data_IF_002708388557
#
_entry.id   IF_002708388557
#
_cell.length_a   1.000
_cell.length_b   1.000
_cell.length_c   1.000
_cell.angle_alpha   90.00
_cell.angle_beta   90.00
_cell.angle_gamma   90.00
#
_symmetry.space_group_name_H-M   'P 1'
#
loop_
_entity.id
_entity.type
_entity.pdbx_description
1 polymer ?
#
# COMPACT_ATOMS: atom_id res chain seq x y z
N UNK A 1 -26.68 -17.97 20.86
CA UNK A 1 -26.32 -18.71 22.40
C UNK A 1 -25.01 -18.25 22.78
N UNK A 2 -24.13 -18.70 23.36
CA UNK A 2 -23.02 -18.18 24.04
C UNK A 2 -21.72 -18.62 23.21
N UNK A 3 -21.84 -19.75 22.37
CA UNK A 3 -21.26 -19.97 21.28
C UNK A 3 -21.22 -19.29 19.92
N UNK A 4 -22.01 -19.05 19.74
CA UNK A 4 -22.68 -17.82 18.71
C UNK A 4 -22.05 -16.56 19.02
N UNK A 5 -22.13 -16.15 20.36
CA UNK A 5 -21.13 -14.88 20.31
C UNK A 5 -19.64 -15.04 20.34
N UNK A 6 -19.42 -16.09 21.39
CA UNK A 6 -17.62 -16.67 20.98
C UNK A 6 -17.51 -16.55 19.24
N UNK A 7 -18.29 -17.16 18.91
CA UNK A 7 -18.15 -16.93 17.23
C UNK A 7 -18.11 -16.16 16.61
N UNK A 8 -19.03 -15.33 17.09
CA UNK A 8 -19.00 -13.77 16.51
C UNK A 8 -17.76 -12.69 16.66
N UNK A 9 -17.54 -12.71 18.11
CA UNK A 9 -16.13 -11.92 18.81
C UNK A 9 -14.95 -12.93 17.85
N UNK A 10 -15.07 -13.87 17.90
CA UNK A 10 -13.71 -14.33 16.79
C UNK A 10 -13.53 -13.77 15.73
N UNK A 11 -14.63 -13.62 14.47
CA UNK A 11 -14.88 -13.36 13.59
C UNK A 11 -14.27 -11.48 13.67
N UNK A 12 -15.09 -10.96 14.76
CA UNK A 12 -14.61 -9.76 14.71
C UNK A 12 -13.20 -9.65 15.01
N UNK A 13 -12.50 -9.92 15.94
CA UNK A 13 -10.99 -10.12 16.46
C UNK A 13 -10.30 -10.17 14.93
N UNK A 14 -11.00 -11.51 13.90
CA UNK A 14 -9.81 -11.89 12.87
C UNK A 14 -9.60 -10.82 11.82
N UNK A 15 -11.03 -9.78 11.87
CA UNK A 15 -11.55 -9.02 10.88
C UNK A 15 -10.88 -7.71 11.16
N UNK A 16 -10.63 -7.42 12.17
CA UNK A 16 -10.51 -6.23 13.34
C UNK A 16 -9.34 -6.53 13.89
N UNK A 17 -8.11 -5.80 13.15
CA UNK A 17 -6.52 -5.93 13.89
C UNK A 17 -6.45 -4.74 14.37
N UNK A 18 -6.72 -4.20 15.79
CA UNK A 18 -5.68 -3.02 15.88
C UNK A 18 -3.92 -3.11 16.63
N UNK A 19 -4.07 -1.61 15.85
CA UNK A 19 -2.94 -1.93 15.04
C UNK A 19 -1.86 -1.52 16.41
N UNK A 20 -1.93 -0.68 17.28
CA UNK A 20 -1.56 -0.97 18.86
C UNK A 20 -0.89 -2.61 19.16
N UNK A 21 -1.68 -3.20 18.94
CA UNK A 21 -1.44 -4.75 19.39
C UNK A 21 -0.11 -5.25 18.27
N UNK A 22 -0.62 -5.27 17.42
CA UNK A 22 0.05 -5.70 16.31
C UNK A 22 1.40 -5.15 15.99
N UNK A 23 1.46 -3.63 15.91
CA UNK A 23 2.79 -3.14 15.85
C UNK A 23 3.96 -3.39 17.54
N UNK A 24 3.01 -3.84 18.27
CA UNK A 24 3.86 -4.10 19.40
C UNK A 24 4.60 -5.37 19.19
N UNK A 25 4.48 -6.05 18.23
CA UNK A 25 5.39 -7.26 17.83
C UNK A 25 6.69 -6.33 16.54
N UNK A 26 6.37 -5.24 16.54
CA UNK A 26 7.88 -4.61 15.58
C UNK A 26 7.05 -4.54 14.34
N UNK A 27 7.97 -3.48 13.10
CA UNK A 27 7.36 -3.29 12.25
C UNK A 27 7.71 -4.99 11.07
N UNK A 28 9.06 -4.98 11.44
CA UNK A 28 9.11 -6.07 10.58
C UNK A 28 8.42 -7.56 10.85
N UNK A 29 7.11 -7.97 11.75
CA UNK A 29 6.69 -9.07 12.05
C UNK A 29 5.01 -8.45 11.34
N UNK A 30 5.08 -7.00 10.58
CA UNK A 30 4.07 -6.61 9.60
C UNK A 30 4.06 -6.82 8.66
N UNK A 31 5.79 -6.49 8.17
CA UNK A 31 6.06 -7.00 7.10
C UNK A 31 5.89 -8.56 6.40
N UNK A 32 6.35 -9.27 7.35
CA UNK A 32 5.77 -10.88 6.98
C UNK A 32 4.34 -11.22 6.64
N UNK A 33 3.80 -10.34 7.74
CA UNK A 33 2.26 -10.94 7.46
C UNK A 33 1.62 -10.28 6.11
N UNK A 34 2.66 -9.81 5.52
CA UNK A 34 2.15 -8.93 4.42
C UNK A 34 2.66 -9.51 3.36
N UNK A 35 3.91 -10.28 3.69
CA UNK A 35 4.66 -11.14 2.99
C UNK A 35 3.42 -12.58 2.20
N UNK A 36 3.23 -13.03 3.43
CA UNK A 36 2.20 -13.95 3.37
C UNK A 36 1.24 -14.10 3.18
N UNK A 37 0.23 -12.80 2.85
CA UNK A 37 -1.15 -12.94 2.12
C UNK A 37 -0.45 -12.35 0.38
N UNK A 38 0.55 -11.90 0.02
CA UNK A 38 0.75 -11.91 -1.53
C UNK A 38 1.71 -12.69 -1.99
N UNK A 39 2.32 -13.77 -1.34
CA UNK A 39 2.77 -15.06 -1.75
C UNK A 39 2.01 -16.17 -2.16
N UNK A 40 0.63 -16.07 -1.69
CA UNK A 40 -0.78 -17.09 -1.82
C UNK A 40 -1.24 -16.20 -3.14
N UNK A 41 -1.12 -14.94 -3.48
CA UNK A 41 -2.18 -14.04 -4.18
C UNK A 41 -1.07 -14.47 -5.61
N UNK A 42 -1.80 -14.54 -6.82
CA UNK A 42 -1.32 -14.16 -8.06
C UNK A 42 -1.28 -12.92 -8.64
N UNK A 43 -2.77 -11.99 -8.83
CA UNK A 43 -2.76 -10.59 -9.06
C UNK A 43 -2.99 -9.44 -7.36
N UNK A 44 -2.05 -8.83 -7.38
CA UNK A 44 -2.11 -8.09 -6.42
C UNK A 44 -2.26 -6.57 -6.82
N UNK A 45 -3.83 -5.87 -6.42
CA UNK A 45 -4.22 -4.36 -6.17
C UNK A 45 -3.78 -4.07 -5.24
N UNK A 46 -3.56 -2.37 -5.56
CA UNK A 46 -3.74 -1.35 -4.29
C UNK A 46 -3.65 0.10 -4.74
N UNK A 47 -4.26 0.52 -3.81
CA UNK A 47 -4.66 2.13 -3.86
C UNK A 47 -4.05 2.63 -2.42
N UNK A 48 -3.44 3.40 -3.30
CA UNK A 48 -3.04 4.61 -2.36
C UNK A 48 -3.14 6.29 -2.58
N UNK A 49 -4.03 7.36 -1.97
CA UNK A 49 -4.35 8.56 -2.17
C UNK A 49 -3.28 9.05 -1.90
N UNK A 50 -2.08 9.18 -0.50
CA UNK A 50 -1.31 10.02 -0.53
C UNK A 50 -0.13 9.40 0.12
N UNK A 51 0.17 8.25 -0.17
CA UNK A 51 1.47 7.93 0.30
C UNK A 51 1.73 6.46 -1.10
N UNK A 52 3.33 6.67 -1.26
CA UNK A 52 3.71 5.49 -2.17
C UNK A 52 4.02 4.59 -1.37
N UNK A 53 3.10 3.13 -2.23
CA UNK A 53 2.98 1.77 -1.63
C UNK A 53 3.93 1.19 -1.16
N UNK A 54 4.23 0.29 0.02
CA UNK A 54 5.62 0.11 0.42
C UNK A 54 6.42 -1.01 -0.46
N UNK A 55 5.28 -1.01 -1.72
CA UNK A 55 6.12 -2.30 -2.55
C UNK A 55 7.00 -1.96 -3.38
N UNK A 56 6.94 -0.34 -3.73
CA UNK A 56 7.45 0.76 -4.80
C UNK A 56 8.78 1.84 -3.80
N UNK A 57 8.37 1.31 -2.69
CA UNK A 57 9.10 2.53 -1.57
C UNK A 57 11.47 2.21 -2.00
N UNK A 58 11.97 2.99 -2.30
CA UNK A 58 13.02 3.42 -1.78
C UNK A 58 13.01 2.68 -0.22
N UNK A 59 14.59 2.31 0.28
CA UNK A 59 15.02 2.14 1.56
C UNK A 59 15.10 3.80 2.16
N UNK A 60 15.45 4.77 1.78
CA UNK A 60 14.90 5.76 2.69
C UNK A 60 13.43 6.54 3.14
N UNK A 61 12.61 6.37 1.72
CA UNK A 61 11.73 6.32 2.12
C UNK A 61 10.54 5.50 2.71
N UNK A 62 10.94 4.21 2.67
CA UNK A 62 10.64 3.87 3.94
C UNK A 62 11.16 3.68 5.13
N UNK A 63 12.76 3.86 5.48
CA UNK A 63 12.81 4.65 6.62
C UNK A 63 12.34 5.66 7.44
N UNK A 64 11.93 6.89 6.17
CA UNK A 64 10.95 7.95 7.08
C UNK A 64 9.99 7.76 7.37
N UNK A 65 8.83 6.44 6.37
CA UNK A 65 7.60 6.25 6.51
C UNK A 65 7.79 5.84 8.09
N UNK A 66 8.56 4.26 8.40
CA UNK A 66 8.23 3.71 9.17
C UNK A 66 9.00 4.74 10.77
N UNK A 67 9.90 5.54 10.34
CA UNK A 67 10.05 6.37 11.55
C UNK A 67 8.98 7.42 12.00
N UNK A 68 8.33 7.76 11.65
CA UNK A 68 7.26 8.41 11.72
C UNK A 68 5.96 7.34 12.32
N UNK A 69 5.84 6.33 11.63
CA UNK A 69 5.17 5.54 12.16
C UNK A 69 5.74 5.39 13.78
N UNK A 70 6.32 4.74 13.82
CA UNK A 70 7.03 4.58 15.69
C UNK A 70 6.96 5.50 16.32
N UNK A 71 6.84 6.83 15.78
CA UNK A 71 7.31 7.95 16.57
C UNK A 71 5.61 8.17 17.11
N UNK A 72 4.54 8.06 16.00
CA UNK A 72 3.37 8.30 16.14
C UNK A 72 2.76 7.21 17.22
N UNK A 73 2.73 5.82 17.16
CA UNK A 73 2.14 4.85 17.80
C UNK A 73 3.05 4.38 19.16
N UNK A 74 4.26 5.08 18.93
CA UNK A 74 5.11 4.81 20.52
C UNK A 74 5.88 3.55 20.86
N UNK A 75 5.89 2.80 19.52
CA UNK A 75 6.06 1.11 19.21
C UNK A 75 7.61 1.10 19.70
N UNK A 76 8.30 0.10 20.15
CA UNK A 76 9.59 -0.44 19.68
C UNK A 76 10.39 -0.15 18.63
N UNK A 77 11.64 0.31 18.73
CA UNK A 77 12.19 0.75 17.28
C UNK A 77 13.02 -0.27 16.49
N UNK A 78 12.51 -1.13 16.19
CA UNK A 78 13.38 -1.82 14.81
C UNK A 78 13.10 -1.64 13.65
N UNK A 79 13.05 -0.23 13.37
CA UNK A 79 13.81 0.38 12.26
C UNK A 79 14.60 -0.39 11.03
N UNK A 80 15.43 -0.71 11.51
CA UNK A 80 16.57 -1.01 10.57
C UNK A 80 16.15 -2.58 9.98
N UNK A 81 15.24 -3.38 11.31
CA UNK A 81 14.79 -4.73 10.96
C UNK A 81 13.64 -4.34 10.17
N UNK A 82 12.86 -3.42 10.50
CA UNK A 82 11.43 -3.46 9.36
C UNK A 82 11.83 -2.53 8.11
N UNK A 83 12.71 -2.03 7.78
CA UNK A 83 13.62 -1.78 6.59
C UNK A 83 13.86 -2.46 5.90
N UNK A 84 14.77 -3.45 6.47
CA UNK A 84 15.12 -4.39 5.46
C UNK A 84 14.47 -5.98 4.95
N UNK A 85 13.16 -6.05 6.24
CA UNK A 85 12.22 -6.74 5.66
C UNK A 85 11.32 -6.79 4.95
N UNK A 86 11.09 -4.70 4.63
CA UNK A 86 10.38 -4.26 3.49
C UNK A 86 11.22 -4.65 1.92
N UNK A 87 12.22 -4.36 2.01
CA UNK A 87 13.19 -4.36 0.86
C UNK A 87 13.44 -5.86 0.48
N UNK A 88 13.44 -6.49 1.10
CA UNK A 88 13.32 -8.25 0.99
C UNK A 88 11.94 -8.62 0.54
N UNK A 89 10.75 -8.13 1.14
CA UNK A 89 9.53 -8.43 0.25
C UNK A 89 9.39 -7.46 -0.99
N UNK A 90 10.20 -6.58 -1.37
CA UNK A 90 9.88 -6.27 -2.69
C UNK A 90 10.37 -7.10 -3.57
N UNK A 91 10.87 -8.05 -3.53
CA UNK A 91 12.09 -9.04 -4.15
C UNK A 91 10.05 -9.91 -5.37
N UNK A 92 9.17 -9.48 -4.57
CA UNK A 92 8.02 -10.42 -4.94
C UNK A 92 7.71 -9.31 -6.65
N UNK A 93 7.69 -8.29 -6.16
CA UNK A 93 7.77 -7.63 -7.76
C UNK A 93 8.38 -8.57 -9.19
N UNK A 94 9.36 -9.10 -8.69
CA UNK A 94 9.90 -10.38 -10.07
C UNK A 94 9.89 -11.11 -9.95
N UNK A 95 8.70 -11.59 -9.50
CA UNK A 95 8.29 -13.08 -9.73
C UNK A 95 7.33 -13.69 -10.64
N UNK A 96 7.40 -14.32 -11.72
CA UNK A 96 7.01 -14.49 -13.15
C UNK A 96 5.35 -15.06 -13.03
N UNK A 97 4.92 -15.47 -11.81
CA UNK A 97 4.13 -15.59 -11.67
C UNK A 97 2.54 -14.55 -10.50
N UNK A 98 3.30 -13.44 -10.63
CA UNK A 98 2.70 -12.15 -9.68
C UNK A 98 2.48 -11.10 -11.17
N UNK A 99 1.14 -10.89 -10.64
CA UNK A 99 0.64 -9.22 -11.56
C UNK A 99 0.36 -8.72 -10.27
N UNK A 100 0.80 -6.76 -10.84
CA UNK A 100 0.39 -6.13 -9.92
C UNK A 100 -0.29 -4.89 -10.44
N UNK A 101 -1.11 -4.27 -10.06
CA UNK A 101 -1.88 -3.12 -10.39
C UNK A 101 -1.48 -2.22 -8.93
N UNK A 102 -0.72 -1.09 -9.19
CA UNK A 102 -0.76 0.36 -8.64
C UNK A 102 -1.15 1.18 -8.94
N UNK A 103 -2.14 1.84 -7.90
CA UNK A 103 -2.60 3.36 -8.07
C UNK A 103 -2.28 4.00 -6.85
N UNK A 104 -1.73 5.03 -7.31
CA UNK A 104 -1.84 6.12 -6.40
C UNK A 104 -2.52 7.41 -6.82
N UNK A 105 -3.35 8.23 -5.76
CA UNK A 105 -3.35 9.29 -6.04
C UNK A 105 -2.33 10.29 -6.22
N UNK A 106 -2.39 11.33 -7.10
CA UNK A 106 -1.04 12.01 -7.78
C UNK A 106 -0.22 13.05 -6.28
N UNK A 107 -1.66 13.05 -5.35
CA UNK A 107 -0.65 13.67 -3.92
C UNK A 107 0.04 13.00 -3.37
N UNK A 108 0.14 11.75 -3.66
CA UNK A 108 1.37 10.68 -2.75
C UNK A 108 2.92 11.20 -3.54
N UNK A 109 2.84 11.84 -4.80
CA UNK A 109 4.23 12.22 -5.18
C UNK A 109 4.73 13.35 -4.86
N UNK A 110 3.44 14.38 -3.99
CA UNK A 110 3.49 15.34 -3.26
C UNK A 110 4.36 15.44 -1.77
N UNK A 111 3.20 14.55 -0.72
CA UNK A 111 3.32 14.19 0.07
C UNK A 111 5.11 14.05 0.98
N UNK A 112 5.50 14.58 1.54
CA UNK A 112 6.96 14.70 1.64
C UNK A 112 6.87 13.49 3.01
N UNK A 113 7.25 12.68 2.89
CA UNK A 113 8.48 11.68 3.74
C UNK A 113 9.76 11.79 3.73
N UNK A 114 10.51 12.07 4.78
CA UNK A 114 12.14 12.49 4.64
C UNK A 114 12.19 14.17 4.57
N UNK A 115 13.24 14.09 3.64
CA UNK A 115 13.47 15.36 2.91
C UNK A 115 13.09 15.28 1.34
N UNK A 116 13.93 16.37 0.74
CA UNK A 116 13.47 15.94 -0.35
C UNK A 116 14.37 15.79 -1.57
N UNK A 117 15.96 14.96 -0.82
CA UNK A 117 16.58 13.92 -1.23
C UNK A 117 16.22 12.73 -1.26
N UNK A 118 15.18 12.43 -0.18
CA UNK A 118 14.73 11.36 -0.24
C UNK A 118 13.50 11.07 -1.19
N UNK A 119 12.94 11.91 -1.66
CA UNK A 119 11.21 12.40 -2.02
C UNK A 119 12.42 12.13 -3.64
N UNK A 120 13.31 12.72 -4.29
CA UNK A 120 13.96 12.79 -5.55
C UNK A 120 13.93 11.38 -5.84
N UNK A 121 15.18 10.62 -5.00
CA UNK A 121 15.14 8.89 -5.13
C UNK A 121 13.67 7.96 -5.25
N UNK A 122 12.69 8.73 -4.33
CA UNK A 122 11.49 7.97 -4.49
C UNK A 122 11.15 8.75 -5.87
N UNK A 123 10.56 9.47 -6.47
CA UNK A 123 10.34 9.67 -7.63
C UNK A 123 10.85 9.04 -8.59
N UNK A 124 12.02 8.94 -8.72
CA UNK A 124 13.57 8.36 -9.62
C UNK A 124 12.95 6.70 -9.86
N UNK A 125 12.80 6.14 -8.30
CA UNK A 125 12.11 4.57 -8.57
C UNK A 125 10.99 4.88 -9.21
N UNK A 126 10.01 5.21 -9.06
CA UNK A 126 8.40 5.40 -9.85
C UNK A 126 9.00 5.04 -11.20
N UNK A 127 10.03 5.99 -11.34
CA UNK A 127 10.43 6.36 -12.94
C UNK A 127 10.91 4.49 -13.50
N UNK A 128 11.52 4.38 -12.54
CA UNK A 128 12.13 2.83 -13.16
C UNK A 128 10.89 1.92 -13.01
N UNK A 129 9.95 2.07 -12.37
CA UNK A 129 9.01 0.89 -12.56
C UNK A 129 8.34 0.78 -13.47
N UNK A 130 7.93 2.14 -14.09
CA UNK A 130 7.34 2.23 -15.51
C UNK A 130 7.90 1.41 -16.72
N UNK A 131 6.87 0.48 -17.11
CA UNK A 131 7.77 -0.32 -18.10
C UNK A 131 8.36 -1.56 -17.40
N UNK A 132 7.95 -2.23 -16.49
CA UNK A 132 8.39 -3.32 -15.28
C UNK A 132 7.19 -4.30 -16.25
N UNK A 133 7.59 -5.79 -16.42
CA UNK A 133 6.60 -6.32 -17.40
C UNK A 133 6.11 -6.99 -15.71
N UNK A 134 4.38 -6.75 -16.24
CA UNK A 134 3.53 -7.30 -15.30
C UNK A 134 2.94 -5.96 -13.81
N UNK A 135 4.29 -4.94 -14.05
CA UNK A 135 3.42 -4.41 -13.32
C UNK A 135 2.54 -3.01 -13.75
N UNK A 136 1.33 -2.39 -13.74
CA UNK A 136 1.03 -1.47 -14.06
C UNK A 136 0.84 -0.65 -13.04
N UNK A 137 1.30 0.67 -12.96
CA UNK A 137 1.46 2.00 -12.52
C UNK A 137 0.63 3.03 -13.01
N UNK A 138 -0.74 3.20 -12.43
CA UNK A 138 -1.32 4.31 -12.64
C UNK A 138 -1.53 5.13 -11.70
N UNK A 139 -1.93 6.64 -11.72
CA UNK A 139 -1.86 8.01 -11.18
C UNK A 139 -2.90 8.75 -11.22
N UNK A 140 -3.94 8.26 -10.30
CA UNK A 140 -4.88 9.45 -10.65
C UNK A 140 -5.00 10.81 -10.54
N UNK A 141 -5.02 11.66 -11.01
CA UNK A 141 -4.69 13.26 -11.55
C UNK A 141 -5.65 13.86 -10.31
N UNK A 142 -5.01 15.06 -9.65
CA UNK A 142 -6.09 15.49 -8.60
C UNK A 142 -6.88 16.09 -9.24
N UNK A 143 -7.19 16.78 -10.31
CA UNK A 143 -8.08 17.47 -10.67
C UNK A 143 -9.41 16.20 -11.38
N UNK A 144 -9.20 14.79 -11.46
CA UNK A 144 -9.84 13.92 -11.34
C UNK A 144 -11.58 14.41 -10.64
N UNK A 145 -12.65 13.70 -11.21
CA UNK A 145 -14.04 13.97 -10.96
C UNK A 145 -13.78 12.70 -9.24
N UNK A 146 -14.34 13.07 -8.24
CA UNK A 146 -14.40 12.35 -7.13
C UNK A 146 -15.51 11.37 -7.32
N UNK A 147 -15.24 10.36 -8.31
CA UNK A 147 -16.30 9.06 -8.57
C UNK A 147 -16.81 8.47 -6.98
N UNK A 148 -15.70 7.93 -6.45
CA UNK A 148 -15.53 6.93 -5.59
C UNK A 148 -14.34 7.80 -4.13
N UNK A 149 -14.72 7.11 -3.16
CA UNK A 149 -13.77 7.87 -2.23
C UNK A 149 -13.16 6.85 -1.41
N UNK A 150 -12.83 6.16 -0.83
CA UNK A 150 -11.61 5.10 -0.32
C UNK A 150 -10.84 5.55 0.22
N UNK A 151 -10.27 4.85 1.62
CA UNK A 151 -8.85 4.78 2.15
C UNK A 151 -8.01 3.83 1.35
N UNK A 152 -6.76 3.67 1.63
CA UNK A 152 -5.49 2.97 1.45
C UNK A 152 -6.38 1.63 1.41
N UNK A 153 -6.13 0.95 0.35
CA UNK A 153 -6.23 -0.79 0.36
C UNK A 153 -5.59 -1.40 -0.37
N UNK A 154 -5.24 -2.63 0.04
CA UNK A 154 -4.13 -4.15 -1.12
C UNK A 154 -5.84 -4.96 -1.27
N UNK A 155 -5.84 -5.34 -2.35
CA UNK A 155 -6.44 -6.64 -2.91
C UNK A 155 -5.73 -7.89 -3.46
N UNK A 156 -6.02 -8.87 -2.84
CA UNK A 156 -4.87 -9.79 -2.92
C UNK A 156 -6.13 -10.83 -3.45
N UNK A 157 -6.03 -11.13 -5.24
CA UNK A 157 -6.86 -11.76 -6.16
C UNK A 157 -8.36 -11.46 -5.40
N UNK A 158 -9.26 -12.02 -5.67
CA UNK A 158 -10.62 -11.75 -5.17
C UNK A 158 -10.93 -12.81 -4.17
N UNK A 159 -10.18 -12.62 -2.97
CA UNK A 159 -9.88 -13.57 -1.83
C UNK A 159 -10.13 -12.92 -0.30
N UNK A 160 -9.12 -11.42 -0.74
CA UNK A 160 -8.63 -11.12 0.81
C UNK A 160 -8.71 -9.73 0.10
N UNK A 161 -9.08 -8.35 0.30
CA UNK A 161 -8.78 -7.18 0.96
C UNK A 161 -8.48 -6.48 2.24
N UNK A 162 -7.45 -6.31 2.45
CA UNK A 162 -6.28 -5.20 3.18
C UNK A 162 -6.59 -3.97 3.55
N UNK A 163 -7.33 -3.29 4.25
CA UNK A 163 -7.69 -2.05 4.34
C UNK A 163 -7.13 -1.17 5.87
N UNK A 164 -6.26 -0.36 5.82
CA UNK A 164 -5.34 0.34 6.50
C UNK A 164 -6.06 1.66 7.03
N UNK A 165 -6.46 1.09 8.11
CA UNK A 165 -7.14 2.12 9.44
C UNK A 165 -5.86 3.25 9.99
N UNK A 166 -6.26 3.77 10.81
CA UNK A 166 -5.44 4.52 11.58
C UNK A 166 -5.42 3.87 13.34
N UNK A 167 -6.57 3.30 13.78
CA UNK A 167 -6.71 2.13 14.65
C UNK A 167 -6.57 0.96 14.69
N UNK A 168 -7.10 0.54 13.68
CA UNK A 168 -6.74 -0.98 13.09
C UNK A 168 -6.71 -0.90 11.57
N UNK A 169 -6.49 -2.30 10.96
CA UNK A 169 -6.73 -2.65 9.84
C UNK A 169 -7.73 -3.51 9.98
N UNK A 170 -7.98 -3.66 8.71
CA UNK A 170 -9.68 -4.77 7.89
C UNK A 170 -9.27 -5.87 6.69
N UNK A 171 -9.60 -6.53 7.91
CA UNK A 171 -9.12 -7.69 6.62
C UNK A 171 -10.33 -8.31 6.05
N UNK A 172 -10.96 -8.25 4.59
CA UNK A 172 -12.20 -8.29 4.30
C UNK A 172 -12.27 -9.56 3.52
N UNK A 173 -12.80 -10.70 3.78
CA UNK A 173 -12.87 -11.92 3.02
C UNK A 173 -14.55 -12.11 2.27
N UNK A 174 -15.61 -11.72 2.67
CA UNK A 174 -16.46 -11.59 1.99
C UNK A 174 -16.69 -11.03 0.95
N UNK A 175 -17.14 -12.46 -0.15
CA UNK A 175 -16.98 -12.06 -1.55
C UNK A 175 -18.04 -10.73 -2.26
N UNK A 176 -19.08 -10.22 -1.65
CA UNK A 176 -19.73 -9.46 -1.77
C UNK A 176 -19.49 -8.18 -1.54
N UNK A 177 -18.58 -7.59 -0.49
CA UNK A 177 -17.73 -6.64 -0.20
C UNK A 177 -16.29 -6.64 -0.47
N UNK A 178 -15.82 -7.37 -0.98
CA UNK A 178 -14.44 -7.52 -2.26
C UNK A 178 -15.09 -7.14 -3.42
N UNK A 179 -15.72 -7.68 -3.80
CA UNK A 179 -16.49 -7.00 -5.29
C UNK A 179 -17.11 -5.44 -5.32
N UNK A 180 -17.23 -4.78 -4.04
CA UNK A 180 -17.58 -3.42 -3.90
C UNK A 180 -15.96 -2.67 -3.79
N UNK A 181 -14.98 -3.42 -3.08
CA UNK A 181 -13.81 -3.00 -3.45
C UNK A 181 -12.91 -2.83 -4.67
N UNK A 182 -13.09 -4.07 -5.77
CA UNK A 182 -13.05 -4.01 -7.03
C UNK A 182 -13.75 -3.27 -7.94
N UNK A 183 -15.08 -2.58 -7.77
CA UNK A 183 -15.76 -1.62 -8.24
C UNK A 183 -15.23 -0.26 -8.12
N UNK A 184 -14.54 -0.01 -7.07
CA UNK A 184 -14.14 0.88 -6.31
C UNK A 184 -12.66 0.98 -7.16
N UNK A 185 -11.96 0.06 -7.43
CA UNK A 185 -10.59 -0.28 -7.70
C UNK A 185 -10.81 0.18 -9.68
N UNK A 186 -11.87 -0.10 -10.16
CA UNK A 186 -11.61 -0.20 -11.47
C UNK A 186 -12.37 1.46 -11.70
N UNK A 187 -13.09 1.72 -10.73
CA UNK A 187 -13.53 3.58 -11.38
C UNK A 187 -12.22 3.90 -11.28
N UNK A 188 -10.96 4.11 -10.00
CA UNK A 188 -9.81 4.47 -9.97
C UNK A 188 -9.35 4.38 -10.99
N UNK A 189 -8.73 3.03 -11.09
CA UNK A 189 -7.76 2.54 -12.25
C UNK A 189 -8.66 3.52 -14.31
N UNK A 190 -10.18 3.84 -14.00
CA UNK A 190 -10.61 3.84 -15.38
C UNK A 190 -10.66 5.83 -15.34
N UNK A 191 -10.01 5.86 -14.20
CA UNK A 191 -9.52 7.60 -14.25
C UNK A 191 -7.71 8.04 -14.23
N UNK A 192 -6.85 7.19 -13.91
CA UNK A 192 -5.55 6.30 -13.77
C UNK A 192 -5.33 6.97 -15.01
N UNK A 193 -3.79 7.42 -15.04
CA UNK A 193 -3.29 7.61 -16.26
C UNK A 193 -1.69 6.96 -16.05
N UNK A 194 -1.09 6.40 -16.92
CA UNK A 194 -0.44 5.36 -17.37
C UNK A 194 0.69 5.58 -18.46
N UNK A 195 1.51 5.03 -17.94
CA UNK A 195 2.80 4.94 -19.43
C UNK A 195 3.14 6.57 -19.32
N UNK A 196 3.97 6.83 -20.34
CA UNK A 196 4.13 8.36 -20.39
C UNK A 196 3.34 9.56 -19.64
N UNK A 197 2.19 9.87 -19.46
CA UNK A 197 1.49 10.24 -19.12
C UNK A 197 1.59 10.61 -17.30
N UNK A 198 1.46 9.22 -17.18
CA UNK A 198 2.15 8.96 -15.54
C UNK A 198 3.65 9.42 -15.11
N UNK A 199 4.19 8.83 -16.30
CA UNK A 199 5.96 9.71 -16.33
C UNK A 199 5.96 10.99 -16.40
N UNK A 200 5.10 11.98 -16.77
CA UNK A 200 5.09 13.29 -16.74
C UNK A 200 4.40 13.78 -15.52
N UNK A 201 3.48 13.04 -14.58
CA UNK A 201 3.15 13.65 -13.80
C UNK A 201 4.59 13.46 -12.49
N UNK A 202 5.21 12.51 -12.66
CA UNK A 202 6.06 11.94 -11.80
C UNK A 202 6.97 12.69 -12.17
N UNK A 203 7.67 13.64 -13.55
CA UNK A 203 8.64 14.34 -13.55
C UNK A 203 7.66 15.86 -13.18
N UNK A 204 7.17 16.17 -13.21
CA UNK A 204 5.94 17.65 -13.04
C UNK A 204 6.48 17.27 -11.11
N UNK A 205 6.46 16.59 -10.40
CA UNK A 205 6.18 16.32 -9.04
C UNK A 205 7.74 16.23 -8.28
N UNK A 206 8.78 15.27 -9.37
CA UNK A 206 10.61 15.98 -8.73
C UNK A 206 10.90 17.79 -9.45
N UNK A 207 10.36 18.17 -10.35
CA UNK A 207 10.41 19.51 -10.48
C UNK A 207 10.08 20.52 -9.55
N UNK A 208 9.49 19.89 -8.37
CA UNK A 208 8.97 21.21 -7.33
C UNK A 208 10.09 20.70 -6.24
N UNK A 209 10.89 19.47 -6.43
CA UNK A 209 12.06 18.89 -5.00
C UNK A 209 12.98 20.39 -5.14
N UNK A 210 13.78 20.87 -4.33
CA UNK A 210 15.46 21.53 -4.42
C UNK A 210 16.16 20.29 -4.55
#
# INVERSE_FOLDING_TARGET
TLADLLATLHNIDTAYVEWRQQLRTGMANRQRESSKAASRATVIRNWEPAMISGLLQTADYAAAVMSNVIAFYQIPNDLDEGVTARMERQRILYQRDKRFHFLLGEQALYTTFGDDRVMIGQLDRLYSIIGLPRVTLGIVPREAQGLVIVENFFMFDDRLVKVEGHSAGISVTQPREIALYGRAFNILAEQSVTGEEARALIQRARDTRN
#
